data_IF_275808451540
#
_entry.id   IF_275808451540
#
_cell.length_a   1.000
_cell.length_b   1.000
_cell.length_c   1.000
_cell.angle_alpha   90.00
_cell.angle_beta   90.00
_cell.angle_gamma   90.00
#
_symmetry.space_group_name_H-M   'P 1'
#
loop_
_entity.id
_entity.type
_entity.pdbx_description
1 polymer ?
#
# COMPACT_ATOMS: atom_id res chain seq x y z
N UNK A 1 -14.61 -19.62 -2.88
CA UNK A 1 -13.39 -19.67 -1.85
C UNK A 1 -12.71 -17.99 -2.63
N UNK A 2 -11.91 -19.22 -3.68
CA UNK A 2 -11.05 -18.19 -4.72
C UNK A 2 -11.36 -16.92 -4.85
N UNK A 3 -12.47 -16.71 -5.48
CA UNK A 3 -12.94 -16.06 -5.99
C UNK A 3 -13.02 -14.32 -5.15
N UNK A 4 -13.41 -14.46 -3.58
CA UNK A 4 -13.12 -14.05 -2.34
C UNK A 4 -11.82 -13.48 -2.18
N UNK A 5 -10.28 -13.83 -2.61
CA UNK A 5 -9.54 -13.60 -2.57
C UNK A 5 -9.31 -12.48 -3.91
N UNK A 6 -9.54 -12.93 -5.19
CA UNK A 6 -9.48 -12.41 -5.95
C UNK A 6 -9.66 -11.10 -6.07
N UNK A 7 -10.96 -10.73 -5.80
CA UNK A 7 -11.53 -9.43 -5.32
C UNK A 7 -11.05 -8.58 -4.36
N UNK A 8 -10.50 -9.32 -3.11
CA UNK A 8 -9.86 -8.77 -2.13
C UNK A 8 -8.42 -8.17 -2.81
N UNK A 9 -7.89 -8.60 -3.53
CA UNK A 9 -6.66 -8.53 -3.82
C UNK A 9 -7.12 -7.34 -5.17
N UNK A 10 -7.87 -7.36 -5.82
CA UNK A 10 -8.22 -6.17 -7.16
C UNK A 10 -8.71 -5.02 -6.33
N UNK A 11 -9.45 -5.13 -5.49
CA UNK A 11 -9.55 -3.93 -4.75
C UNK A 11 -8.82 -2.92 -3.77
N UNK A 12 -7.61 -3.86 -3.25
CA UNK A 12 -6.44 -3.13 -2.43
C UNK A 12 -5.27 -2.83 -3.46
N UNK A 13 -5.31 -3.71 -4.80
CA UNK A 13 -4.70 -3.00 -5.66
C UNK A 13 -5.26 -1.78 -6.68
N UNK A 14 -6.63 -1.05 -6.66
CA UNK A 14 -7.13 -0.30 -6.85
C UNK A 14 -6.80 0.75 -5.78
N UNK A 15 -7.02 0.67 -4.57
CA UNK A 15 -6.62 1.43 -3.33
C UNK A 15 -5.25 1.61 -3.48
N UNK A 16 -4.43 0.76 -3.47
CA UNK A 16 -3.19 1.43 -3.65
C UNK A 16 -2.44 1.77 -4.80
N UNK A 17 -3.62 2.16 -5.73
CA UNK A 17 -2.92 3.24 -7.11
C UNK A 17 -3.72 4.61 -6.29
N UNK A 18 -5.21 4.58 -6.08
CA UNK A 18 -5.66 5.97 -5.30
C UNK A 18 -4.44 6.32 -4.16
N UNK A 19 -3.82 5.66 -3.92
CA UNK A 19 -3.33 5.99 -2.42
C UNK A 19 -1.96 6.49 -3.25
N UNK A 20 -1.25 6.00 -4.03
CA UNK A 20 -0.20 6.95 -5.08
C UNK A 20 -0.31 8.81 -5.15
N UNK A 21 -1.76 8.50 -5.57
CA UNK A 21 -2.19 9.51 -6.19
C UNK A 21 -2.39 10.39 -5.17
N UNK A 22 -2.63 10.55 -3.74
CA UNK A 22 -3.01 11.14 -2.88
C UNK A 22 -1.47 11.34 -2.21
N UNK A 23 -0.08 10.48 -2.27
CA UNK A 23 0.71 10.40 -1.95
C UNK A 23 1.65 11.90 -2.92
N UNK A 24 1.36 11.87 -4.13
CA UNK A 24 2.09 13.18 -5.14
C UNK A 24 1.18 14.84 -4.69
N UNK A 25 -0.36 14.93 -3.92
CA UNK A 25 -0.73 15.86 -2.64
C UNK A 25 0.15 15.88 -1.94
N UNK A 26 0.85 15.29 -1.32
CA UNK A 26 1.57 15.46 -0.28
C UNK A 26 2.94 15.51 -0.61
N UNK A 27 3.52 14.90 -1.75
CA UNK A 27 4.99 14.89 -2.46
C UNK A 27 4.66 17.25 -3.07
N UNK A 28 3.54 17.49 -3.18
CA UNK A 28 3.68 18.81 -3.37
C UNK A 28 3.61 19.56 -2.22
N UNK A 29 4.02 19.34 -1.24
CA UNK A 29 3.59 20.23 0.17
C UNK A 29 4.89 19.54 0.59
N UNK A 30 5.84 18.73 0.72
CA UNK A 30 6.80 17.95 1.28
C UNK A 30 7.76 18.38 0.50
N UNK A 31 9.07 18.71 1.18
CA UNK A 31 10.08 19.11 0.08
C UNK A 31 11.10 17.86 -0.28
N UNK A 32 11.19 16.84 0.68
CA UNK A 32 11.89 15.81 0.94
C UNK A 32 11.14 14.00 0.43
N UNK A 33 11.82 13.78 -0.92
CA UNK A 33 10.61 12.53 -1.13
C UNK A 33 11.37 11.43 0.16
N UNK A 34 12.28 11.51 0.31
CA UNK A 34 13.31 10.57 1.18
C UNK A 34 12.60 10.84 2.26
N UNK A 35 11.84 11.82 3.30
CA UNK A 35 10.90 11.65 4.54
C UNK A 35 9.42 11.01 4.06
N UNK A 36 9.14 10.98 2.77
CA UNK A 36 7.98 10.46 2.47
C UNK A 36 7.79 8.56 2.59
N UNK A 37 8.70 8.30 1.94
CA UNK A 37 9.85 7.00 2.00
C UNK A 37 9.72 6.69 2.87
N UNK A 38 10.42 7.43 3.89
CA UNK A 38 10.48 7.01 5.19
C UNK A 38 8.72 6.58 5.96
N UNK A 39 8.22 7.32 6.04
CA UNK A 39 6.80 7.49 6.21
C UNK A 39 5.97 6.68 5.99
N UNK A 40 6.08 5.73 4.70
CA UNK A 40 5.27 4.79 4.02
C UNK A 40 6.07 4.01 4.44
N UNK A 41 7.29 3.53 4.77
CA UNK A 41 7.88 2.21 5.69
C UNK A 41 7.44 2.10 6.71
N UNK A 42 7.61 2.78 7.47
CA UNK A 42 7.12 3.28 9.14
C UNK A 42 5.18 2.83 9.55
N UNK A 43 4.62 3.24 8.59
CA UNK A 43 3.20 2.98 8.30
C UNK A 43 3.13 1.79 7.50
N UNK A 44 4.19 0.91 7.52
CA UNK A 44 4.10 -0.51 6.40
C UNK A 44 4.26 -1.39 7.72
N UNK A 45 5.61 -1.09 8.28
CA UNK A 45 5.94 -1.82 9.60
C UNK A 45 4.75 -1.85 10.63
N UNK A 46 4.15 -0.87 10.94
CA UNK A 46 2.75 -0.25 11.66
C UNK A 46 1.76 -1.18 11.75
N UNK A 47 1.28 -1.53 10.24
CA UNK A 47 0.40 -2.33 10.01
C UNK A 47 1.00 -3.66 9.97
N UNK A 48 2.24 -4.18 9.83
CA UNK A 48 2.57 -5.43 9.74
C UNK A 48 2.40 -6.09 11.55
N UNK A 49 3.03 -4.57 12.54
CA UNK A 49 2.96 -5.31 13.68
C UNK A 49 1.58 -5.42 14.48
N UNK A 50 0.33 -4.84 13.46
CA UNK A 50 -0.92 -4.61 13.96
C UNK A 50 -1.60 -6.68 13.46
N UNK A 51 -1.26 -6.69 12.04
CA UNK A 51 -1.48 -7.95 11.69
C UNK A 51 -0.86 -9.36 12.36
N UNK A 52 0.49 -8.82 12.78
CA UNK A 52 1.23 -9.95 13.52
C UNK A 52 0.11 -10.24 15.25
N UNK A 53 -0.20 -9.25 15.46
CA UNK A 53 -0.98 -9.13 16.89
C UNK A 53 -2.78 -9.82 16.67
N UNK A 54 -2.96 -9.60 15.49
CA UNK A 54 -4.16 -10.75 15.35
C UNK A 54 -4.49 -11.89 14.24
N UNK A 55 -4.30 -12.85 15.04
CA UNK A 55 -4.06 -13.83 14.37
C UNK A 55 -4.49 -14.34 13.41
N UNK A 56 -6.53 -13.83 13.36
CA UNK A 56 -7.33 -14.37 12.47
C UNK A 56 -7.74 -13.70 11.52
N UNK A 57 -7.25 -12.66 10.94
CA UNK A 57 -7.41 -12.37 9.48
C UNK A 57 -5.92 -11.65 8.82
N UNK A 58 -4.59 -12.78 9.47
CA UNK A 58 -3.34 -12.71 8.82
C UNK A 58 -3.70 -12.94 7.10
N UNK A 59 -4.30 -13.80 6.50
CA UNK A 59 -4.02 -13.74 4.96
C UNK A 59 -4.98 -12.98 4.45
N UNK A 60 -5.76 -12.54 4.79
CA UNK A 60 -6.29 -11.27 4.10
C UNK A 60 -5.60 -9.77 4.16
N UNK A 61 -5.70 -9.77 5.31
CA UNK A 61 -4.45 -7.92 5.33
C UNK A 61 -2.97 -8.45 4.66
N UNK A 62 -2.45 -9.55 4.61
CA UNK A 62 -1.42 -9.79 3.85
C UNK A 62 -1.88 -9.47 2.35
N UNK A 63 -2.56 -9.77 1.80
CA UNK A 63 -3.36 -10.09 0.14
C UNK A 63 -3.71 -8.57 0.34
N UNK A 64 -4.15 -7.34 0.98
CA UNK A 64 -4.31 -6.29 1.39
C UNK A 64 -2.55 -5.63 1.08
N UNK A 65 -1.78 -5.69 1.87
CA UNK A 65 -0.75 -5.12 1.85
C UNK A 65 -0.08 -5.36 0.65
N UNK A 66 0.40 -6.32 0.25
CA UNK A 66 0.73 -6.75 -1.21
C UNK A 66 0.26 -6.60 -2.04
N UNK A 67 -1.22 -6.07 -2.45
CA UNK A 67 -1.93 -5.51 -3.59
C UNK A 67 -1.67 -4.09 -3.52
N UNK A 68 -1.42 -3.19 -2.27
CA UNK A 68 -1.27 -2.09 -2.40
C UNK A 68 0.39 -1.48 -2.43
N UNK A 69 1.39 -2.17 -2.21
CA UNK A 69 2.69 -2.16 -2.42
C UNK A 69 2.52 -2.32 -4.15
N UNK A 70 2.00 -3.59 -4.91
CA UNK A 70 1.99 -3.37 -6.32
C UNK A 70 0.93 -2.23 -6.71
N UNK A 71 0.36 -1.32 -6.37
CA UNK A 71 -0.43 -0.55 -6.98
C UNK A 71 0.33 0.82 -6.73
N UNK A 72 1.15 0.93 -5.66
CA UNK A 72 2.36 2.04 -5.18
C UNK A 72 3.36 2.06 -6.51
N UNK A 73 3.90 1.01 -6.69
CA UNK A 73 4.80 0.21 -7.13
C UNK A 73 5.04 0.42 -8.68
N UNK A 74 3.62 0.73 -9.54
CA UNK A 74 3.31 0.33 -10.83
C UNK A 74 3.15 1.90 -10.98
N UNK A 75 2.49 2.69 -10.12
CA UNK A 75 2.32 4.29 -10.14
C UNK A 75 3.75 5.14 -10.26
N UNK A 76 4.65 4.66 -9.21
CA UNK A 76 5.70 4.87 -9.40
C UNK A 76 6.73 4.93 -10.60
N UNK A 77 6.81 3.60 -10.90
CA UNK A 77 7.63 3.53 -12.20
C UNK A 77 6.66 4.05 -13.53
N UNK A 78 5.22 4.21 -13.84
CA UNK A 78 4.78 5.20 -14.72
C UNK A 78 5.05 6.50 -14.82
N UNK A 79 5.36 7.35 -13.43
CA UNK A 79 6.16 8.72 -13.48
C UNK A 79 8.00 8.63 -13.57
N UNK A 80 8.21 7.80 -13.45
CA UNK A 80 9.69 7.96 -14.06
C UNK A 80 10.18 7.15 -15.63
N UNK A 81 8.80 7.45 -16.57
CA UNK A 81 9.12 7.42 -17.87
C UNK A 81 9.11 8.57 -18.24
#
# INVERSE_FOLDING_TARGET
>A
MFLKYVCTFYLSFIFGSLFGTFLIFFRKNIIWDGIILFLLILNFEYLNFLIYRKKKYIKIFKNIQIGLLIGFFIDAFKVGS
#
